data_IF_123216788304
#
_entry.id   IF_123216788304
#
_cell.length_a   1.000
_cell.length_b   1.000
_cell.length_c   1.000
_cell.angle_alpha   90.00
_cell.angle_beta   90.00
_cell.angle_gamma   90.00
#
_symmetry.space_group_name_H-M   'P 1'
#
loop_
_entity.id
_entity.type
_entity.pdbx_description
1 polymer ?
#
# COMPACT_ATOMS: atom_id res chain seq x y z
N UNK A 1 -19.46 -42.06 2.83
CA UNK A 1 -18.58 -41.39 2.08
C UNK A 1 -18.96 -39.88 1.71
N UNK A 2 -18.21 -38.93 1.60
CA UNK A 2 -18.41 -37.76 1.60
C UNK A 2 -19.39 -37.47 0.33
N UNK A 3 -19.06 -38.16 -0.74
CA UNK A 3 -20.00 -38.39 -2.24
C UNK A 3 -21.37 -38.10 -1.81
N UNK A 4 -21.87 -39.41 -1.09
CA UNK A 4 -23.06 -38.75 -0.70
C UNK A 4 -23.92 -37.73 -0.17
N UNK A 5 -23.43 -37.39 0.59
CA UNK A 5 -23.23 -35.92 1.43
C UNK A 5 -23.08 -35.10 0.44
N UNK A 6 -22.47 -34.67 -0.34
CA UNK A 6 -22.45 -33.76 -1.38
C UNK A 6 -23.96 -33.95 -2.49
N UNK A 7 -23.90 -35.20 -2.83
CA UNK A 7 -25.14 -35.24 -3.33
C UNK A 7 -26.99 -35.11 -3.06
N UNK A 8 -26.88 -35.54 -1.96
CA UNK A 8 -27.76 -34.73 -1.03
C UNK A 8 -27.61 -33.46 -0.75
N UNK A 9 -26.92 -32.67 -0.64
CA UNK A 9 -26.85 -31.14 -0.29
C UNK A 9 -26.90 -30.43 -2.19
N UNK A 10 -26.76 -31.16 -3.20
CA UNK A 10 -27.04 -30.89 -4.46
C UNK A 10 -28.44 -30.99 -5.23
N UNK A 11 -28.78 -31.73 -4.23
CA UNK A 11 -30.78 -32.57 -4.56
C UNK A 11 -31.30 -31.14 -3.77
N UNK A 12 -30.83 -31.13 -2.86
CA UNK A 12 -31.95 -29.99 -1.90
C UNK A 12 -31.12 -28.68 -2.33
N UNK A 13 -30.42 -28.26 -2.56
CA UNK A 13 -30.21 -27.11 -2.68
C UNK A 13 -30.17 -26.28 -3.80
N UNK A 14 -29.96 -27.43 -5.50
CA UNK A 14 -29.65 -27.05 -6.80
C UNK A 14 -28.10 -26.18 -7.03
N UNK A 15 -27.43 -26.12 -5.72
CA UNK A 15 -25.85 -25.29 -6.20
C UNK A 15 -24.72 -26.43 -6.67
N UNK A 16 -24.12 -26.11 -6.86
CA UNK A 16 -22.99 -26.82 -7.09
C UNK A 16 -21.97 -26.99 -6.01
N UNK A 17 -21.10 -28.27 -5.69
CA UNK A 17 -20.20 -28.62 -4.62
C UNK A 17 -18.37 -28.17 -5.35
N UNK A 18 -18.18 -27.23 -4.99
CA UNK A 18 -16.96 -26.69 -5.38
C UNK A 18 -15.91 -27.01 -4.12
N UNK A 19 -14.86 -27.64 -4.53
CA UNK A 19 -13.62 -27.52 -3.48
C UNK A 19 -12.75 -26.77 -3.35
N UNK A 20 -12.20 -26.17 -2.78
CA UNK A 20 -11.36 -24.95 -3.06
C UNK A 20 -10.12 -25.23 -2.17
N UNK A 21 -9.00 -25.61 -2.52
CA UNK A 21 -7.06 -25.82 -1.69
C UNK A 21 -6.86 -24.25 -2.27
N UNK A 22 -6.62 -23.81 -0.85
CA UNK A 22 -5.56 -22.54 -0.87
C UNK A 22 -4.35 -22.99 -0.88
N UNK A 23 -3.29 -21.65 -0.48
CA UNK A 23 -2.02 -21.75 -0.07
C UNK A 23 -1.37 -23.34 -0.44
N UNK A 24 -1.79 -23.68 -1.48
CA UNK A 24 -1.00 -24.68 -1.98
C UNK A 24 0.18 -25.08 -2.41
N UNK A 25 1.05 -23.88 -2.88
CA UNK A 25 2.44 -23.29 -2.72
C UNK A 25 3.02 -23.60 -1.19
N UNK A 26 2.42 -23.55 -0.41
CA UNK A 26 2.97 -23.41 1.24
C UNK A 26 3.15 -25.27 1.76
N UNK A 27 2.72 -25.82 0.99
CA UNK A 27 2.59 -27.39 1.29
C UNK A 27 3.79 -27.70 1.01
N UNK A 28 4.54 -28.85 1.76
CA UNK A 28 5.68 -29.66 1.16
C UNK A 28 5.53 -30.39 0.09
N UNK A 29 6.68 -29.93 -0.48
CA UNK A 29 6.70 -30.18 -2.23
C UNK A 29 6.61 -31.61 -2.67
N UNK A 30 6.52 -32.83 -1.98
CA UNK A 30 6.16 -34.10 -1.83
C UNK A 30 4.57 -34.19 -2.26
N UNK A 31 4.31 -33.33 -1.08
CA UNK A 31 2.77 -33.82 -0.85
C UNK A 31 1.88 -32.30 -1.95
N UNK A 32 2.88 -31.55 -2.24
CA UNK A 32 2.39 -30.59 -3.38
C UNK A 32 1.77 -31.18 -4.51
N UNK A 33 2.85 -32.15 -5.26
CA UNK A 33 3.10 -32.68 -6.30
C UNK A 33 2.20 -34.19 -6.07
N UNK A 34 2.14 -34.67 -5.24
CA UNK A 34 1.53 -35.90 -4.73
C UNK A 34 -0.22 -35.18 -4.77
N UNK A 35 -0.80 -34.34 -4.43
CA UNK A 35 -1.91 -33.79 -4.10
C UNK A 35 -2.46 -33.37 -6.17
N UNK A 36 -1.57 -32.62 -6.80
CA UNK A 36 -1.54 -32.34 -7.78
C UNK A 36 -2.11 -33.94 -8.56
N UNK A 37 -0.64 -34.90 -8.71
CA UNK A 37 -0.92 -35.84 -9.28
C UNK A 37 -2.11 -36.86 -9.84
N UNK A 38 -2.56 -36.85 -7.93
CA UNK A 38 -4.55 -37.54 -7.89
C UNK A 38 -5.07 -37.06 -8.59
N UNK A 39 -5.17 -35.35 -8.49
CA UNK A 39 -6.19 -34.73 -9.59
C UNK A 39 -5.89 -35.36 -10.94
N UNK A 40 -4.52 -35.39 -11.91
CA UNK A 40 -4.61 -35.07 -12.99
C UNK A 40 -4.96 -36.74 -13.84
N UNK A 41 -4.49 -37.44 -12.37
CA UNK A 41 -5.16 -39.17 -13.13
C UNK A 41 -7.33 -39.16 -12.98
N UNK A 42 -7.75 -38.42 -12.27
CA UNK A 42 -9.08 -38.19 -12.20
C UNK A 42 -9.66 -37.88 -13.35
N UNK A 43 -8.57 -36.79 -14.01
CA UNK A 43 -9.27 -35.79 -14.95
C UNK A 43 -9.24 -36.18 -16.51
N UNK A 44 -8.25 -37.47 -16.82
CA UNK A 44 -7.80 -38.01 -17.60
C UNK A 44 -8.55 -39.60 -18.15
N UNK A 45 -9.11 -39.78 -17.02
CA UNK A 45 -10.11 -41.53 -17.43
C UNK A 45 -11.37 -40.98 -18.02
N UNK A 46 -11.26 -41.51 -19.38
CA UNK A 46 -11.90 -42.02 -20.73
C UNK A 46 -13.56 -42.51 -20.34
N UNK A 47 -13.77 -42.49 -19.16
CA UNK A 47 -15.07 -42.73 -18.82
C UNK A 47 -16.10 -41.48 -19.23
N UNK A 48 -16.68 -41.54 -20.39
CA UNK A 48 -17.61 -40.35 -20.32
C UNK A 48 -18.85 -40.57 -20.13
N UNK A 49 -18.82 -41.29 -19.11
CA UNK A 49 -19.99 -41.73 -18.58
C UNK A 49 -20.09 -40.86 -17.10
N UNK A 50 -19.52 -40.65 -16.15
CA UNK A 50 -19.24 -39.51 -15.46
C UNK A 50 -18.32 -38.42 -15.32
N UNK A 51 -19.22 -37.52 -15.98
CA UNK A 51 -19.04 -35.54 -16.03
C UNK A 51 -18.42 -35.21 -14.65
N UNK A 52 -17.95 -36.16 -13.83
CA UNK A 52 -17.63 -36.08 -12.13
C UNK A 52 -15.97 -36.62 -12.22
N UNK A 53 -15.52 -36.25 -11.78
CA UNK A 53 -14.10 -36.52 -10.72
C UNK A 53 -14.19 -37.19 -9.71
N UNK A 54 -13.71 -38.30 -9.24
CA UNK A 54 -14.04 -39.71 -7.79
C UNK A 54 -14.59 -38.54 -6.72
N UNK A 55 -14.35 -37.55 -6.07
CA UNK A 55 -14.68 -37.05 -4.82
C UNK A 55 -15.76 -36.36 -5.28
N UNK A 56 -16.67 -36.25 -6.58
CA UNK A 56 -18.07 -35.80 -6.43
C UNK A 56 -18.28 -34.18 -6.36
N UNK A 57 -17.19 -33.28 -6.16
CA UNK A 57 -17.54 -32.32 -6.79
C UNK A 57 -17.37 -31.66 -7.78
N UNK A 58 -18.07 -30.63 -8.13
CA UNK A 58 -18.54 -30.22 -9.54
C UNK A 58 -17.36 -29.67 -10.17
N UNK A 59 -16.74 -28.85 -9.19
CA UNK A 59 -15.80 -28.13 -9.71
C UNK A 59 -14.50 -28.03 -8.84
N UNK A 60 -13.21 -28.03 -9.03
CA UNK A 60 -11.87 -28.01 -7.80
C UNK A 60 -11.36 -26.67 -8.42
N UNK A 61 -10.89 -25.91 -7.46
CA UNK A 61 -10.19 -24.91 -7.68
C UNK A 61 -9.01 -24.76 -6.96
N UNK A 62 -7.88 -24.95 -7.73
CA UNK A 62 -6.64 -24.56 -6.89
C UNK A 62 -5.94 -23.54 -6.67
N UNK A 63 -5.88 -22.92 -5.44
CA UNK A 63 -5.51 -21.31 -5.25
C UNK A 63 -3.63 -21.08 -4.80
N UNK A 64 -3.12 -20.60 -5.25
CA UNK A 64 -1.20 -21.34 -5.15
C UNK A 64 -0.68 -19.40 -5.34
N UNK A 65 0.34 -19.27 -5.55
CA UNK A 65 1.54 -18.38 -5.73
C UNK A 65 2.27 -19.33 -7.24
N UNK A 66 1.60 -18.64 -8.45
CA UNK A 66 2.18 -19.40 -9.52
C UNK A 66 4.07 -19.16 -9.42
N UNK A 67 4.50 -18.40 -9.03
CA UNK A 67 6.15 -18.00 -9.13
C UNK A 67 6.75 -18.42 -8.05
N UNK A 68 6.00 -18.82 -7.00
CA UNK A 68 6.59 -19.51 -5.93
C UNK A 68 6.55 -21.17 -6.14
N UNK A 69 5.14 -21.51 -7.15
CA UNK A 69 5.13 -23.05 -6.98
C UNK A 69 6.38 -23.49 -8.56
N UNK A 70 6.69 -22.52 -9.25
CA UNK A 70 7.77 -22.50 -10.41
C UNK A 70 9.04 -22.71 -9.22
N UNK A 71 9.40 -21.89 -8.52
CA UNK A 71 10.38 -22.01 -8.03
C UNK A 71 10.77 -23.39 -7.38
N UNK A 72 9.60 -23.77 -6.16
CA UNK A 72 9.39 -25.14 -6.23
C UNK A 72 9.55 -26.50 -7.06
N UNK A 73 9.22 -25.82 -8.10
CA UNK A 73 9.05 -27.21 -9.22
C UNK A 73 10.56 -27.40 -9.77
N UNK A 74 11.23 -25.97 -10.21
CA UNK A 74 12.57 -25.95 -10.66
C UNK A 74 13.73 -26.77 -9.87
N UNK A 75 13.60 -26.32 -8.46
CA UNK A 75 14.00 -26.90 -7.38
C UNK A 75 13.98 -28.31 -7.06
N UNK A 76 12.70 -28.75 -7.03
CA UNK A 76 12.59 -30.53 -7.40
C UNK A 76 12.75 -31.00 -8.47
N UNK A 77 12.85 -30.67 -9.57
CA UNK A 77 12.46 -31.32 -11.04
C UNK A 77 13.91 -30.95 -11.63
N UNK A 78 14.26 -29.67 -10.90
CA UNK A 78 15.57 -28.95 -11.98
C UNK A 78 15.51 -27.93 -12.87
N UNK A 79 16.02 -26.84 -13.07
CA UNK A 79 16.61 -25.42 -13.53
C UNK A 79 15.63 -25.86 -14.82
N UNK A 80 15.79 -26.89 -15.48
CA UNK A 80 15.93 -26.67 -17.40
C UNK A 80 14.19 -27.63 -17.82
N UNK A 81 13.59 -27.60 -16.25
CA UNK A 81 12.40 -28.21 -16.79
C UNK A 81 11.31 -27.31 -16.77
N UNK A 82 10.12 -27.32 -17.53
CA UNK A 82 9.22 -26.32 -17.48
C UNK A 82 7.99 -26.94 -16.79
N UNK A 83 7.64 -25.84 -15.86
CA UNK A 83 6.16 -26.20 -15.19
C UNK A 83 5.29 -25.67 -15.89
N UNK A 84 5.18 -25.27 -17.06
CA UNK A 84 4.14 -24.84 -17.76
C UNK A 84 3.48 -26.19 -18.21
N UNK A 85 4.30 -26.90 -18.87
CA UNK A 85 4.56 -28.38 -19.46
C UNK A 85 3.78 -29.15 -18.24
N UNK A 86 3.89 -28.79 -17.19
CA UNK A 86 3.03 -30.05 -15.82
C UNK A 86 2.14 -29.44 -15.49
N UNK A 87 2.06 -28.22 -15.47
CA UNK A 87 0.35 -27.32 -15.17
C UNK A 87 -0.24 -27.48 -16.00
N UNK A 88 -0.43 -27.70 -17.73
CA UNK A 88 -0.83 -27.80 -18.27
C UNK A 88 -2.42 -28.60 -18.44
N UNK A 89 -1.61 -29.81 -17.70
CA UNK A 89 -2.58 -31.03 -17.35
C UNK A 89 -3.78 -31.02 -16.58
N UNK A 90 -3.89 -29.84 -15.58
CA UNK A 90 -4.69 -29.45 -14.48
C UNK A 90 -5.66 -28.47 -14.74
N UNK A 91 -5.92 -27.98 -15.69
CA UNK A 91 -7.06 -26.89 -16.05
C UNK A 91 -7.47 -26.78 -18.47
N UNK A 92 -8.50 -25.97 -18.86
CA UNK A 92 -8.76 -26.90 -19.59
C UNK A 92 -8.91 -25.62 -20.85
N UNK A 93 -8.58 -24.25 -20.26
CA UNK A 93 -8.58 -23.06 -20.75
C UNK A 93 -7.09 -22.41 -20.81
N UNK A 94 -7.18 -21.81 -19.32
CA UNK A 94 -6.02 -21.24 -18.95
C UNK A 94 -5.60 -21.19 -17.31
N UNK A 95 -4.62 -20.60 -16.27
CA UNK A 95 -4.47 -20.23 -15.19
C UNK A 95 -5.46 -18.87 -15.09
N UNK A 96 -6.57 -18.99 -14.34
CA UNK A 96 -6.65 -17.45 -13.80
C UNK A 96 -5.58 -16.63 -12.82
N UNK A 97 -5.37 -15.64 -13.34
CA UNK A 97 -4.83 -14.53 -12.73
C UNK A 97 -5.36 -13.62 -11.87
N UNK A 98 -5.95 -13.69 -10.37
CA UNK A 98 -6.54 -12.74 -9.54
C UNK A 98 -5.40 -11.62 -9.37
N UNK A 99 -6.75 -10.51 -9.76
CA UNK A 99 -6.15 -9.21 -9.36
C UNK A 99 -7.41 -8.71 -8.49
N UNK A 100 -6.78 -7.95 -7.77
CA UNK A 100 -7.19 -6.93 -6.75
C UNK A 100 -7.22 -5.98 -7.03
N UNK A 101 -6.52 -4.77 -8.23
CA UNK A 101 -6.56 -3.65 -8.04
C UNK A 101 -7.77 -2.95 -8.28
N UNK A 102 -8.75 -3.28 -8.67
CA UNK A 102 -10.20 -2.54 -8.87
C UNK A 102 -10.85 -2.12 -7.02
N UNK A 103 -10.72 -3.42 -6.74
CA UNK A 103 -11.23 -3.00 -4.82
C UNK A 103 -10.37 -2.52 -3.80
N UNK A 104 -8.68 -2.47 -4.71
CA UNK A 104 -7.68 -1.47 -4.03
C UNK A 104 -8.16 0.18 -4.36
N UNK A 105 -8.14 0.12 -5.50
CA UNK A 105 -9.13 1.47 -6.07
C UNK A 105 -9.80 2.25 -5.63
N UNK A 106 -10.81 1.05 -5.73
CA UNK A 106 -12.24 1.87 -4.80
C UNK A 106 -12.18 2.06 -3.13
N UNK A 107 -11.45 1.09 -2.37
CA UNK A 107 -10.96 1.36 -1.28
C UNK A 107 -10.49 2.49 -1.17
N UNK A 108 -9.31 2.53 -1.98
CA UNK A 108 -8.62 4.07 -1.74
C UNK A 108 -8.87 5.10 -1.68
N UNK A 109 -10.23 5.07 -2.44
CA UNK A 109 -10.65 6.38 -3.30
C UNK A 109 -11.71 5.93 -2.10
N UNK A 110 -12.69 5.60 -1.56
CA UNK A 110 -13.02 5.70 -0.25
C UNK A 110 -12.18 5.90 1.07
N UNK A 111 -10.72 5.48 1.59
CA UNK A 111 -10.55 5.95 2.17
C UNK A 111 -10.10 7.58 2.11
N UNK A 112 -9.53 8.05 0.93
CA UNK A 112 -9.23 9.30 0.52
C UNK A 112 -10.72 10.10 1.20
N UNK A 113 -11.96 9.39 0.77
CA UNK A 113 -13.00 10.58 0.91
C UNK A 113 -13.36 10.99 2.09
N UNK A 114 -12.87 9.95 3.13
CA UNK A 114 -13.19 9.70 4.29
C UNK A 114 -12.17 10.83 5.16
N UNK A 115 -11.36 10.87 5.03
CA UNK A 115 -10.29 11.14 5.55
C UNK A 115 -9.49 12.88 4.89
N UNK A 116 -9.90 12.82 3.57
CA UNK A 116 -9.25 14.44 3.08
C UNK A 116 -9.97 15.65 3.40
N UNK A 117 -10.95 15.71 4.39
CA UNK A 117 -11.67 16.90 4.82
C UNK A 117 -10.40 17.01 6.47
N UNK A 118 -9.63 15.99 6.83
CA UNK A 118 -9.31 16.32 8.16
C UNK A 118 -7.44 16.64 7.84
N UNK A 119 -7.21 16.02 6.80
CA UNK A 119 -5.41 16.49 6.55
C UNK A 119 -5.24 16.08 5.19
N UNK A 120 -4.60 16.88 4.55
CA UNK A 120 -4.16 16.80 3.10
C UNK A 120 -3.03 16.02 2.94
N UNK A 121 -2.03 15.91 4.30
CA UNK A 121 -0.36 15.38 4.59
C UNK A 121 -0.76 14.12 4.02
N UNK A 122 -1.94 13.80 4.85
CA UNK A 122 -2.39 12.24 5.15
C UNK A 122 -2.86 11.28 3.48
N UNK A 123 -3.59 12.67 2.74
CA UNK A 123 -4.24 12.75 1.42
C UNK A 123 -2.68 12.15 0.49
N UNK A 124 -1.89 13.06 0.99
CA UNK A 124 -0.73 12.29 -0.11
C UNK A 124 0.26 11.10 0.08
N UNK A 125 0.42 11.38 1.27
CA UNK A 125 1.40 10.40 2.04
C UNK A 125 0.44 8.37 1.49
N UNK A 126 -1.16 8.82 1.76
CA UNK A 126 -1.49 7.41 1.56
C UNK A 126 -1.45 7.06 -0.17
N UNK A 127 -1.71 8.23 -0.93
CA UNK A 127 -2.13 8.10 -2.47
C UNK A 127 -0.51 7.22 -2.59
N UNK A 128 0.45 7.67 -2.15
CA UNK A 128 2.37 8.00 -2.47
C UNK A 128 2.22 6.11 -2.01
N UNK A 129 2.18 5.87 -0.94
CA UNK A 129 1.99 4.46 -0.11
C UNK A 129 1.57 3.37 -0.95
N UNK A 130 0.46 3.78 -1.58
CA UNK A 130 -0.53 2.91 -2.66
C UNK A 130 0.34 2.65 -4.11
N UNK A 131 0.56 3.84 -4.81
CA UNK A 131 1.38 4.27 -5.93
C UNK A 131 2.68 3.13 -5.73
N UNK A 132 3.66 3.22 -4.73
CA UNK A 132 4.34 2.77 -4.36
C UNK A 132 4.74 1.70 -4.21
N UNK A 133 3.41 0.44 -3.86
CA UNK A 133 3.54 -0.42 -3.55
C UNK A 133 3.94 -0.80 -1.99
N UNK A 134 3.88 0.28 -1.54
CA UNK A 134 4.16 0.37 0.44
C UNK A 134 2.92 0.13 0.67
N UNK A 135 2.00 -0.42 0.22
CA UNK A 135 0.93 -0.15 1.36
C UNK A 135 -0.33 -1.75 0.58
N UNK A 136 -0.41 -2.70 1.36
CA UNK A 136 -0.80 -4.24 1.33
C UNK A 136 -2.64 -3.69 1.53
N UNK A 137 -3.69 -4.37 0.96
CA UNK A 137 -5.11 -4.26 1.01
C UNK A 137 -5.33 -4.61 2.28
N UNK A 138 -4.71 -5.21 2.92
CA UNK A 138 -5.14 -5.69 4.67
C UNK A 138 -4.95 -4.64 5.51
N UNK A 139 -4.00 -3.71 5.06
CA UNK A 139 -3.57 -2.98 5.69
C UNK A 139 -4.58 -1.25 5.44
N UNK A 140 -4.67 -0.94 4.42
CA UNK A 140 -5.80 0.01 3.51
C UNK A 140 -6.78 -0.39 4.58
N UNK A 141 -7.45 -1.88 3.99
CA UNK A 141 -8.97 -2.43 4.77
C UNK A 141 -8.68 -1.99 6.54
N UNK A 142 -7.85 -1.79 6.97
CA UNK A 142 -7.66 -1.62 8.72
C UNK A 142 -7.73 -0.20 8.87
N UNK A 143 -6.75 0.35 7.89
CA UNK A 143 -6.87 1.75 8.09
C UNK A 143 -8.84 2.49 7.58
N UNK A 144 -9.38 1.77 6.46
CA UNK A 144 -10.54 2.50 6.40
C UNK A 144 -11.98 2.17 7.27
N UNK A 145 -11.49 1.42 8.39
CA UNK A 145 -12.13 0.51 9.40
C UNK A 145 -12.30 1.59 10.63
N UNK A 146 -10.67 2.15 10.86
CA UNK A 146 -10.73 3.28 11.68
C UNK A 146 -12.14 4.17 12.16
N UNK A 147 -12.11 4.00 12.75
CA UNK A 147 -13.60 5.52 13.46
C UNK A 147 -12.95 6.93 14.20
N UNK A 148 -12.97 7.75 13.78
CA UNK A 148 -12.16 9.24 13.52
C UNK A 148 -12.79 10.16 14.58
N UNK A 149 -14.52 9.72 14.91
CA UNK A 149 -15.16 10.50 15.27
C UNK A 149 -14.29 10.97 17.00
N UNK A 150 -14.33 9.80 18.13
CA UNK A 150 -13.42 10.39 19.06
C UNK A 150 -12.41 10.85 18.96
N UNK A 151 -11.32 10.67 17.86
CA UNK A 151 -9.85 11.11 17.97
C UNK A 151 -9.94 12.35 17.21
N UNK A 152 -11.31 13.02 16.64
CA UNK A 152 -11.63 14.29 15.89
C UNK A 152 -11.59 15.02 16.77
N UNK A 153 -12.70 14.78 18.12
CA UNK A 153 -13.39 15.62 19.24
C UNK A 153 -12.03 15.96 20.08
N UNK A 154 -10.50 14.77 20.26
CA UNK A 154 -9.63 15.75 21.44
C UNK A 154 -8.36 16.47 20.36
N UNK A 155 -8.14 16.50 18.75
CA UNK A 155 -7.74 17.19 17.83
C UNK A 155 -8.36 18.83 17.25
N UNK A 156 -9.50 18.35 17.51
CA UNK A 156 -10.59 20.03 17.08
C UNK A 156 -10.12 21.60 18.05
N UNK A 157 -10.06 20.68 19.68
CA UNK A 157 -9.99 21.93 21.00
C UNK A 157 -8.60 21.98 20.64
N UNK A 158 -7.17 21.59 20.71
CA UNK A 158 -5.86 21.61 21.13
C UNK A 158 -4.92 21.15 19.73
N UNK A 159 -4.62 22.64 20.18
CA UNK A 159 -3.16 22.63 19.33
C UNK A 159 -2.55 21.71 18.19
N UNK A 160 -2.06 22.29 16.50
CA UNK A 160 -1.86 22.11 14.84
C UNK A 160 -0.67 21.31 15.39
N UNK A 161 0.40 20.67 16.51
CA UNK A 161 0.89 20.11 17.02
C UNK A 161 0.53 18.21 16.75
N UNK A 162 -1.16 18.08 17.26
CA UNK A 162 -1.86 17.04 17.04
C UNK A 162 -2.52 16.59 15.70
N UNK A 163 -2.18 17.39 14.58
CA UNK A 163 -2.91 16.79 12.93
C UNK A 163 -1.73 15.91 12.43
N UNK A 164 -0.62 16.01 12.95
CA UNK A 164 0.94 14.81 12.35
C UNK A 164 0.69 13.41 13.55
N UNK A 165 0.33 14.12 14.76
CA UNK A 165 0.07 12.90 15.59
C UNK A 165 -0.97 12.15 14.87
N UNK A 166 -2.03 12.42 14.59
CA UNK A 166 -3.33 11.92 14.26
C UNK A 166 -3.09 11.36 12.90
N UNK A 167 -2.13 11.74 12.07
CA UNK A 167 -1.93 10.41 10.83
C UNK A 167 -1.11 9.93 11.68
N UNK A 168 0.78 9.81 11.77
CA UNK A 168 1.32 8.78 12.83
C UNK A 168 0.45 7.91 13.55
N UNK A 169 -0.51 8.18 14.53
CA UNK A 169 -1.71 7.69 15.06
C UNK A 169 -2.36 6.76 14.41
N UNK A 170 -3.00 7.35 12.81
CA UNK A 170 -3.90 6.61 12.26
C UNK A 170 -2.91 4.81 11.57
N UNK A 171 -1.67 5.36 11.41
CA UNK A 171 -0.50 4.57 10.67
C UNK A 171 0.05 3.94 11.71
N UNK A 172 0.40 4.34 12.87
CA UNK A 172 0.99 3.24 14.21
C UNK A 172 0.10 2.38 14.57
N UNK A 173 -1.02 2.35 14.77
CA UNK A 173 -1.77 1.32 14.81
C UNK A 173 -2.28 0.21 13.73
N UNK A 174 -0.81 0.37 12.72
CA UNK A 174 -0.66 -0.74 11.61
C UNK A 174 0.53 -1.30 11.22
N UNK A 175 0.90 0.07 11.74
CA UNK A 175 2.83 -0.17 11.79
C UNK A 175 3.47 -0.10 12.41
N UNK A 176 4.64 -0.59 12.69
CA UNK A 176 5.99 0.58 13.56
C UNK A 176 6.32 1.21 13.20
N UNK A 177 6.99 1.86 13.81
CA UNK A 177 8.28 3.00 13.96
C UNK A 177 9.02 3.51 12.29
N UNK A 178 9.33 2.11 12.66
CA UNK A 178 10.60 1.44 11.62
C UNK A 178 10.22 1.69 10.24
N UNK A 179 8.73 0.49 10.55
CA UNK A 179 8.17 0.37 9.04
C UNK A 179 7.80 1.02 8.36
N UNK A 180 6.89 2.12 9.23
CA UNK A 180 6.51 3.19 8.86
C UNK A 180 7.73 4.01 8.35
N UNK A 181 8.71 4.33 8.86
CA UNK A 181 9.66 5.10 7.95
C UNK A 181 10.87 4.84 7.05
N UNK A 182 10.52 3.08 7.16
CA UNK A 182 11.02 2.67 5.91
C UNK A 182 10.08 3.09 4.44
N UNK A 183 8.62 3.01 4.87
CA UNK A 183 8.12 3.19 3.93
C UNK A 183 7.86 4.38 3.22
N UNK A 184 7.54 5.58 4.14
CA UNK A 184 7.97 6.83 3.73
C UNK A 184 9.57 7.48 3.25
N UNK A 185 10.62 6.39 3.23
CA UNK A 185 11.89 6.22 2.46
C UNK A 185 11.33 6.10 1.16
N UNK A 186 11.28 5.13 1.06
CA UNK A 186 10.18 4.34 0.00
C UNK A 186 9.72 5.42 -1.18
N UNK A 187 8.84 5.93 -0.59
CA UNK A 187 8.18 6.96 -1.13
C UNK A 187 8.79 8.53 -1.95
N UNK A 188 10.29 8.52 -0.51
CA UNK A 188 10.99 9.66 -1.07
C UNK A 188 12.11 9.05 -2.44
N UNK A 189 12.42 7.80 -2.09
CA UNK A 189 13.29 7.36 -3.37
C UNK A 189 12.63 7.52 -4.26
N UNK A 190 11.14 6.86 -4.40
CA UNK A 190 10.57 6.88 -5.79
C UNK A 190 10.75 8.20 -6.36
N UNK A 191 10.68 9.56 -5.91
CA UNK A 191 10.57 11.12 -6.67
C UNK A 191 11.72 11.26 -7.22
N UNK A 192 12.96 10.29 -6.95
CA UNK A 192 14.15 10.86 -7.24
C UNK A 192 14.49 11.43 -9.19
N UNK A 193 13.22 11.41 -9.68
CA UNK A 193 13.08 11.77 -10.73
C UNK A 193 11.62 12.56 -11.35
N UNK A 194 11.81 13.73 -12.21
CA UNK A 194 10.16 14.49 -12.51
C UNK A 194 9.39 13.86 -12.31
N UNK A 195 8.00 15.01 -11.49
CA UNK A 195 6.72 14.39 -11.15
C UNK A 195 5.73 13.68 -11.81
N UNK A 196 5.06 12.82 -11.57
CA UNK A 196 3.65 12.28 -12.40
C UNK A 196 2.42 12.83 -12.16
N UNK A 197 2.32 13.67 -11.17
CA UNK A 197 1.18 14.93 -10.68
C UNK A 197 1.00 16.05 -12.09
N UNK A 198 -0.19 16.53 -12.36
CA UNK A 198 -0.39 17.90 -12.63
C UNK A 198 0.22 19.12 -11.61
N UNK A 199 1.26 19.57 -12.26
CA UNK A 199 1.96 20.81 -11.14
C UNK A 199 1.03 21.61 -10.70
N UNK A 200 -0.31 21.59 -10.66
CA UNK A 200 -1.43 22.59 -10.29
C UNK A 200 -1.73 21.65 -8.49
N UNK A 201 -2.68 20.79 -8.45
CA UNK A 201 -2.63 19.93 -7.62
C UNK A 201 -2.21 19.36 -6.56
N UNK A 202 -1.13 19.22 -6.83
CA UNK A 202 0.71 19.07 -6.05
C UNK A 202 0.78 20.47 -5.13
N UNK A 203 0.93 21.61 -5.67
CA UNK A 203 1.33 22.39 -5.07
C UNK A 203 0.42 22.64 -4.09
N UNK A 204 -1.18 22.62 -4.12
CA UNK A 204 -2.16 23.14 -3.34
C UNK A 204 -2.06 22.47 -2.43
N UNK A 205 -2.45 20.79 -2.47
CA UNK A 205 -2.00 20.19 -1.57
C UNK A 205 -0.90 20.11 -0.61
N UNK A 206 0.34 20.26 -1.22
CA UNK A 206 1.47 20.21 -0.91
C UNK A 206 1.74 21.54 0.55
N UNK A 207 1.17 23.20 0.30
CA UNK A 207 1.31 24.09 0.83
C UNK A 207 0.04 23.46 2.38
N UNK A 208 -1.12 23.06 2.10
CA UNK A 208 -1.87 22.84 3.10
C UNK A 208 -1.62 21.25 4.26
N UNK A 209 -0.99 20.34 3.37
CA UNK A 209 -0.18 19.66 3.94
C UNK A 209 1.63 19.52 4.95
N UNK A 210 2.17 20.59 4.25
CA UNK A 210 3.20 21.65 5.45
C UNK A 210 2.62 22.57 6.07
N UNK A 211 1.27 23.13 5.97
CA UNK A 211 1.32 23.60 7.12
C UNK A 211 0.81 22.91 8.52
N UNK A 212 0.22 21.61 8.03
CA UNK A 212 0.19 20.67 8.96
C UNK A 212 0.51 20.34 9.75
N UNK A 213 2.15 19.71 8.84
CA UNK A 213 3.27 19.41 9.59
C UNK A 213 3.96 19.83 10.31
N UNK A 214 4.14 21.75 10.02
CA UNK A 214 5.06 22.47 11.13
C UNK A 214 4.29 23.47 11.30
N UNK A 215 3.83 23.28 12.45
CA UNK A 215 2.97 24.67 12.81
C UNK A 215 4.00 25.56 13.81
N UNK A 216 4.73 24.88 14.51
CA UNK A 216 5.48 25.66 15.76
C UNK A 216 6.42 26.22 15.46
N UNK A 217 7.20 25.80 13.69
CA UNK A 217 8.04 26.63 13.52
C UNK A 217 8.00 27.59 12.22
N UNK A 218 6.52 28.37 12.08
CA UNK A 218 5.86 29.18 11.01
C UNK A 218 6.58 30.61 11.33
N UNK A 219 7.72 31.06 10.74
CA UNK A 219 8.06 32.54 10.76
C UNK A 219 7.48 33.07 9.84
N UNK A 220 6.53 33.84 9.69
CA UNK A 220 5.44 34.49 8.91
C UNK A 220 5.53 33.68 7.44
N UNK A 221 6.05 33.71 6.19
CA UNK A 221 5.64 32.77 4.89
C UNK A 221 6.91 31.73 4.87
N UNK A 222 7.42 30.94 6.32
CA UNK A 222 8.18 30.23 5.91
C UNK A 222 8.45 29.10 7.25
N UNK A 223 8.56 27.92 6.69
CA UNK A 223 8.47 26.83 7.32
C UNK A 223 9.97 26.21 7.69
N UNK A 224 10.58 25.88 8.57
CA UNK A 224 11.74 25.58 9.44
C UNK A 224 12.14 23.86 9.70
N UNK A 225 12.72 23.51 8.91
CA UNK A 225 12.87 21.78 9.50
C UNK A 225 14.75 21.37 9.46
N UNK A 226 14.72 20.27 10.13
CA UNK A 226 15.91 19.47 10.44
C UNK A 226 16.27 18.35 9.83
N UNK A 227 16.74 18.42 8.58
CA UNK A 227 17.42 17.31 7.98
C UNK A 227 18.43 16.65 7.62
N UNK A 228 19.08 15.14 7.73
CA UNK A 228 20.53 15.22 8.29
C UNK A 228 21.48 16.10 9.07
N UNK A 229 21.35 16.42 10.09
CA UNK A 229 21.83 17.65 10.34
C UNK A 229 22.23 18.89 10.03
N UNK A 230 20.95 19.08 9.18
CA UNK A 230 21.22 20.64 8.37
C UNK A 230 19.92 20.89 8.74
N UNK A 231 19.81 22.45 8.46
CA UNK A 231 18.89 23.03 8.72
C UNK A 231 17.95 23.58 6.99
N UNK A 232 17.07 23.35 6.82
CA UNK A 232 16.31 24.30 5.74
C UNK A 232 15.25 24.97 6.41
N UNK A 233 14.88 26.14 5.28
CA UNK A 233 13.80 26.97 4.87
C UNK A 233 13.13 26.70 4.02
N UNK A 234 11.72 26.65 3.76
CA UNK A 234 10.46 26.43 3.08
C UNK A 234 9.86 27.78 3.20
N UNK A 235 9.92 28.57 1.66
CA UNK A 235 9.23 29.91 1.95
C UNK A 235 7.48 29.30 1.24
N UNK A 236 6.74 30.06 1.30
CA UNK A 236 5.83 29.46 0.91
C UNK A 236 5.16 31.17 0.27
N UNK A 237 4.84 31.27 -0.85
CA UNK A 237 4.31 32.41 -1.53
C UNK A 237 3.31 32.26 -0.99
N UNK A 238 2.22 33.57 -1.07
CA UNK A 238 1.02 33.77 -0.73
C UNK A 238 0.13 34.09 -1.93
N UNK A 239 -1.36 33.06 -1.31
CA UNK A 239 -2.15 32.85 -2.27
C UNK A 239 -3.21 33.93 -3.01
N UNK A 240 -2.77 35.02 -2.49
CA UNK A 240 -3.32 36.41 -2.96
C UNK A 240 -2.18 37.06 -4.11
N UNK A 241 -1.48 36.42 -4.14
CA UNK A 241 -0.50 36.85 -5.76
C UNK A 241 -1.20 36.27 -6.92
N UNK A 242 -2.32 36.18 -6.73
CA UNK A 242 -3.07 35.55 -8.59
C UNK A 242 -2.86 36.48 -9.70
N UNK A 243 -1.27 36.36 -10.06
CA UNK A 243 -1.00 37.30 -11.25
C UNK A 243 -0.76 36.10 -12.62
N UNK A 244 -1.57 35.93 -13.28
CA UNK A 244 -2.09 35.48 -14.45
C UNK A 244 -1.92 33.96 -14.62
N UNK A 245 -2.87 33.25 -13.53
CA UNK A 245 -3.33 32.07 -13.55
C UNK A 245 -2.09 30.73 -13.21
N UNK A 246 -1.03 31.19 -11.94
CA UNK A 246 0.29 30.18 -12.39
C UNK A 246 0.16 30.47 -10.98
N UNK A 247 0.31 29.15 -10.08
CA UNK A 247 0.67 29.12 -8.68
C UNK A 247 2.28 28.93 -8.49
N UNK A 248 2.67 29.90 -7.31
CA UNK A 248 4.03 29.90 -7.66
C UNK A 248 4.35 29.06 -6.31
N UNK A 249 5.62 27.92 -7.16
CA UNK A 249 5.43 27.20 -5.76
C UNK A 249 6.19 27.38 -4.65
N UNK A 250 6.07 26.85 -3.56
CA UNK A 250 7.19 26.94 -2.14
C UNK A 250 8.91 27.00 -2.67
N UNK A 251 9.57 27.15 -2.19
CA UNK A 251 10.98 27.02 -2.58
C UNK A 251 11.62 26.80 -1.33
N UNK A 252 13.26 26.05 -1.47
CA UNK A 252 13.96 25.48 -0.32
C UNK A 252 14.64 26.02 -0.40
N UNK A 253 15.14 26.52 0.76
CA UNK A 253 16.71 26.91 1.01
C UNK A 253 17.40 26.34 1.91
N UNK A 254 18.86 25.98 1.81
CA UNK A 254 19.46 25.26 2.79
C UNK A 254 20.69 26.51 3.49
N UNK A 255 20.46 26.12 4.57
CA UNK A 255 21.40 27.81 5.48
C UNK A 255 23.21 27.05 5.76
N UNK A 256 23.92 27.68 4.92
CA UNK A 256 25.07 27.52 5.10
C UNK A 256 25.67 27.74 6.83
N UNK A 257 26.51 27.68 6.99
CA UNK A 257 27.30 28.02 8.12
C UNK A 257 27.77 29.22 8.94
N UNK A 258 27.71 29.95 8.06
CA UNK A 258 27.38 31.34 7.64
C UNK A 258 26.13 32.22 8.12
N UNK A 259 25.41 31.51 7.97
CA UNK A 259 23.89 32.05 8.22
C UNK A 259 23.19 32.26 6.88
N UNK A 260 23.91 32.42 5.47
CA UNK A 260 23.70 32.52 4.79
C UNK A 260 22.62 31.36 3.87
N UNK A 261 21.62 31.79 3.23
CA UNK A 261 20.62 30.84 2.40
C UNK A 261 21.37 30.84 1.25
N UNK A 262 21.44 29.19 0.92
CA UNK A 262 22.21 28.55 -0.25
C UNK A 262 20.85 28.11 -1.04
N UNK A 263 20.49 29.16 -2.13
CA UNK A 263 19.49 27.90 -2.63
C UNK A 263 19.66 26.39 -3.34
N UNK A 264 19.00 25.69 -3.09
CA UNK A 264 19.20 24.22 -3.21
C UNK A 264 18.58 24.01 -4.37
N UNK A 265 17.10 24.27 -4.34
CA UNK A 265 15.78 23.78 -5.86
C UNK A 265 15.13 25.02 -6.32
N UNK A 266 15.17 25.15 -7.60
CA UNK A 266 14.40 25.95 -8.26
C UNK A 266 12.70 26.55 -7.73
N UNK A 267 12.25 24.93 -7.40
CA UNK A 267 10.85 24.91 -6.47
C UNK A 267 10.99 23.66 -5.50
N UNK A 268 10.07 23.56 -4.48
CA UNK A 268 9.66 22.83 -3.57
C UNK A 268 9.14 21.46 -4.17
N UNK A 269 9.93 20.08 -4.33
CA UNK A 269 9.44 18.96 -4.99
C UNK A 269 8.53 17.51 -3.49
N UNK A 270 7.97 16.71 -4.44
CA UNK A 270 7.57 15.69 -3.44
C UNK A 270 8.78 15.36 -2.85
N UNK A 271 9.95 15.24 -3.58
CA UNK A 271 11.00 14.56 -2.15
C UNK A 271 10.97 15.41 -1.14
N UNK A 272 11.03 16.32 -1.32
CA UNK A 272 11.23 17.70 -0.42
C UNK A 272 10.29 17.70 0.72
N UNK A 273 8.86 17.26 0.25
CA UNK A 273 7.95 17.07 1.45
C UNK A 273 8.09 15.76 2.35
N UNK A 274 8.96 14.74 1.28
CA UNK A 274 9.11 13.78 2.54
C UNK A 274 10.63 13.68 3.22
N UNK A 275 11.63 14.58 2.98
CA UNK A 275 12.41 15.05 3.63
C UNK A 275 11.91 15.58 5.04
N UNK A 276 11.04 16.67 4.92
CA UNK A 276 9.92 17.11 6.03
C UNK A 276 9.29 16.11 6.43
N UNK A 277 8.35 15.37 6.45
CA UNK A 277 7.92 13.89 7.19
C UNK A 277 8.80 13.79 7.88
N UNK A 278 9.97 13.13 7.20
CA UNK A 278 11.00 12.16 7.88
C UNK A 278 11.79 12.99 9.24
N UNK A 279 11.88 14.23 8.96
CA UNK A 279 12.49 15.17 9.62
C UNK A 279 12.03 14.98 10.86
N UNK A 280 10.37 15.43 10.78
CA UNK A 280 9.27 15.25 11.97
C UNK A 280 9.28 14.08 12.83
N UNK A 281 9.38 12.79 11.85
CA UNK A 281 9.51 11.72 12.60
C UNK A 281 10.58 11.12 13.48
N UNK A 282 11.40 11.66 13.00
CA UNK A 282 12.66 11.31 13.73
C UNK A 282 12.49 12.38 15.38
N UNK A 283 12.34 13.43 15.06
CA UNK A 283 12.20 14.56 16.41
C UNK A 283 10.83 14.17 16.92
N UNK A 284 10.28 13.65 16.72
CA UNK A 284 8.65 12.92 17.90
C UNK A 284 8.86 11.77 18.35
N UNK A 285 9.85 10.79 17.48
CA UNK A 285 10.03 9.43 18.10
C UNK A 285 11.26 9.66 19.53
N UNK A 286 11.98 10.84 18.81
CA UNK A 286 13.05 10.91 20.10
C UNK A 286 12.26 11.68 21.11
N UNK A 287 11.18 12.22 21.04
CA UNK A 287 10.96 13.16 22.40
C UNK A 287 9.99 11.73 22.98
N UNK A 288 9.22 11.20 22.02
CA UNK A 288 8.52 9.97 23.22
C UNK A 288 9.53 9.24 24.32
N UNK A 289 10.66 8.59 23.37
CA UNK A 289 11.44 7.74 24.12
C UNK A 289 12.60 8.67 25.19
N UNK A 290 12.21 9.96 25.47
CA UNK A 290 13.12 10.55 26.16
C UNK A 290 12.19 11.79 27.29
N UNK A 291 11.05 10.84 27.36
CA UNK A 291 9.92 11.11 28.00
C UNK A 291 8.86 10.54 29.10
N UNK A 292 9.20 8.95 28.79
CA UNK A 292 9.26 8.14 29.71
C UNK A 292 10.26 7.52 30.89
#
# INVERSE_FOLDING_TARGET
MITNQLQKLKEKSKKQNILIIDDLDRVDPDHLFRILNVFAAHFDSENKFFDSNKFGFDKVILVCDYDNLENIFKHKFGSNTSLAGYINKFYSNSIFRFENSKAFDELLNFTIQKFSNISSSFEILLTDLYTSGNLSLRELLKISRLNLENTIHQSIEDHTDQKFLYIFKLFSNILNYDDFKIRVQNCKDRYDGYELLSNYDFHILTKTALIELNHNNISGNSIVFYYNQKKYYIELYNLSRFRNNRYEPAKMYLIGNDGGKINITEDFTRKDFYRVLISILEEWYYKIRHFD
#
